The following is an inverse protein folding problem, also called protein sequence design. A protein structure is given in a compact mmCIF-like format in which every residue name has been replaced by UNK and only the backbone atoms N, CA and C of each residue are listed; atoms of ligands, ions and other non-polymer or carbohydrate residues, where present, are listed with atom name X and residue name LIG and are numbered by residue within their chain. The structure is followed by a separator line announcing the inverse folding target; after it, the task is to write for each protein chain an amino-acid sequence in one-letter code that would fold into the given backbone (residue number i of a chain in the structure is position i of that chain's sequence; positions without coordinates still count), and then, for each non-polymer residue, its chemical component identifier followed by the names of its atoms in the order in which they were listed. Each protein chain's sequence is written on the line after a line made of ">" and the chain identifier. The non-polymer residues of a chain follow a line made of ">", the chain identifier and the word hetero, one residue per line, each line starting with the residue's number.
data_IF_508497350545
#
_entry.id   IF_508497350545
#
_cell.length_a   1.000
_cell.length_b   1.000
_cell.length_c   1.000
_cell.angle_alpha   90.00
_cell.angle_beta   90.00
_cell.angle_gamma   90.00
#
_symmetry.space_group_name_H-M   'P 1'
#
loop_
_entity.id
_entity.type
_entity.pdbx_description
1 polymer ?
#
# COMPACT_ATOMS: atom_id res chain seq x y z
N UNK A 1 12.73 23.34 6.78
CA UNK A 1 12.90 21.83 7.63
C UNK A 1 13.69 21.09 6.29
N UNK A 2 14.27 20.51 6.16
CA UNK A 2 15.28 19.14 5.89
C UNK A 2 14.53 18.02 5.57
N UNK A 3 13.30 17.93 4.50
CA UNK A 3 12.51 16.92 3.95
C UNK A 3 13.31 15.49 4.98
N UNK A 4 15.12 15.16 5.02
CA UNK A 4 15.36 14.04 4.96
C UNK A 4 14.67 14.18 6.89
N UNK A 5 14.71 15.51 7.96
CA UNK A 5 14.54 14.96 8.89
C UNK A 5 12.47 15.22 9.11
N UNK A 6 11.67 15.57 8.07
CA UNK A 6 10.39 15.41 8.33
C UNK A 6 9.57 13.66 8.48
N UNK A 7 9.81 13.33 7.37
CA UNK A 7 9.53 12.05 7.50
C UNK A 7 9.74 11.00 8.97
N UNK A 8 10.98 11.26 9.42
CA UNK A 8 11.10 10.41 10.66
C UNK A 8 10.41 11.18 11.80
N UNK A 9 10.84 12.35 12.28
CA UNK A 9 9.93 13.05 13.27
C UNK A 9 8.33 12.82 13.09
N UNK A 10 7.74 12.70 11.84
CA UNK A 10 6.53 12.35 11.75
C UNK A 10 5.94 10.71 12.20
N UNK A 11 7.25 9.44 11.42
CA UNK A 11 6.64 8.49 12.22
C UNK A 11 7.06 8.16 13.46
N UNK A 12 8.62 8.67 14.05
CA UNK A 12 8.90 8.76 15.39
C UNK A 12 7.79 8.90 16.31
N UNK A 13 7.09 10.38 16.04
CA UNK A 13 6.03 10.62 16.25
C UNK A 13 4.88 10.09 16.66
N UNK A 14 4.27 9.69 15.28
CA UNK A 14 3.51 8.44 15.12
C UNK A 14 3.69 7.05 15.57
N UNK A 15 4.52 6.64 15.74
CA UNK A 15 4.79 5.35 16.69
C UNK A 15 4.86 5.61 18.23
N UNK A 16 5.33 6.81 18.55
CA UNK A 16 4.76 6.95 19.86
C UNK A 16 3.26 7.34 20.50
N UNK A 17 2.63 7.96 19.40
CA UNK A 17 1.10 8.09 19.23
C UNK A 17 0.42 6.75 19.34
N UNK A 18 1.00 5.70 18.62
CA UNK A 18 0.38 4.75 18.50
C UNK A 18 1.06 3.81 19.88
N UNK A 19 2.14 4.01 20.46
CA UNK A 19 2.42 3.24 22.23
C UNK A 19 1.26 3.65 22.91
N UNK A 20 1.03 5.39 23.01
CA UNK A 20 -0.10 5.84 23.93
C UNK A 20 -1.50 4.99 23.75
N UNK A 21 -1.94 4.85 22.16
CA UNK A 21 -2.82 4.22 21.71
C UNK A 21 -2.99 2.95 22.29
N UNK A 22 -2.10 2.30 22.36
CA UNK A 22 -1.75 0.68 23.14
C UNK A 22 -2.34 1.10 24.78
N UNK A 23 -1.71 1.96 25.68
CA UNK A 23 -2.18 2.26 26.65
C UNK A 23 -3.37 2.63 26.97
N UNK A 24 -4.27 2.99 26.26
CA UNK A 24 -5.86 3.60 26.08
C UNK A 24 -6.60 2.66 26.56
N UNK A 25 -8.08 2.02 27.85
CA UNK A 25 -8.57 0.99 27.31
C UNK A 25 -9.76 1.63 26.37
N UNK A 26 -10.13 0.26 25.99
CA UNK A 26 -11.83 0.71 25.30
C UNK A 26 -12.52 1.72 25.27
N UNK A 27 -12.72 2.74 24.18
CA UNK A 27 -13.87 3.47 24.30
C UNK A 27 -14.01 4.57 23.49
N UNK A 28 -14.38 5.27 23.22
CA UNK A 28 -13.93 7.13 22.52
C UNK A 28 -12.77 7.92 22.46
N UNK A 29 -12.02 7.97 23.45
CA UNK A 29 -11.09 8.23 23.51
C UNK A 29 -9.76 7.74 22.66
N UNK A 30 -9.86 6.49 22.72
CA UNK A 30 -9.24 5.42 22.00
C UNK A 30 -9.29 5.31 20.75
N UNK A 31 -10.72 5.34 19.99
CA UNK A 31 -11.20 4.94 18.66
C UNK A 31 -11.32 6.56 17.92
N UNK A 32 -10.88 7.53 18.54
CA UNK A 32 -10.72 9.23 18.20
C UNK A 32 -9.50 9.39 17.39
N UNK A 33 -8.77 8.57 18.90
CA UNK A 33 -6.74 9.10 18.52
C UNK A 33 -6.70 7.58 17.64
N UNK A 34 -7.37 7.09 17.11
CA UNK A 34 -7.19 6.20 15.72
C UNK A 34 -7.90 6.87 15.15
N UNK A 35 -8.53 7.54 14.93
CA UNK A 35 -9.15 8.50 13.42
C UNK A 35 -8.15 9.43 13.54
N UNK A 36 -7.70 10.54 14.50
CA UNK A 36 -6.18 11.23 14.74
C UNK A 36 -5.05 10.86 13.74
N UNK A 37 -4.95 9.26 13.83
CA UNK A 37 -3.91 8.92 13.37
C UNK A 37 -3.67 8.69 11.55
N UNK A 38 -5.19 8.12 11.68
CA UNK A 38 -5.48 8.01 10.14
C UNK A 38 -5.51 9.53 9.61
N UNK A 39 -6.08 10.80 9.78
CA UNK A 39 -6.16 12.00 9.50
C UNK A 39 -5.01 12.36 8.84
N UNK A 40 -3.72 12.21 10.16
CA UNK A 40 -2.46 12.78 10.11
C UNK A 40 -1.70 11.96 8.76
N UNK A 41 -1.89 10.76 8.49
CA UNK A 41 -1.91 9.87 7.04
C UNK A 41 -1.82 10.56 5.84
N UNK A 42 -3.74 11.04 6.06
CA UNK A 42 -4.15 11.80 4.65
C UNK A 42 -3.81 12.90 4.85
N UNK A 43 -3.60 13.89 5.53
CA UNK A 43 -2.98 15.34 5.49
C UNK A 43 -1.35 15.03 4.66
N UNK A 44 -0.73 14.27 5.66
CA UNK A 44 0.60 13.71 5.17
C UNK A 44 0.80 13.30 3.59
N UNK A 45 0.01 12.82 3.24
CA UNK A 45 -0.06 12.16 1.87
C UNK A 45 -0.61 13.38 0.72
N UNK A 46 -1.65 14.30 1.32
CA UNK A 46 -2.52 14.88 0.19
C UNK A 46 -1.05 16.32 0.34
N UNK A 47 -0.72 16.91 1.42
CA UNK A 47 0.65 18.02 1.30
C UNK A 47 1.29 17.53 0.57
N UNK A 48 1.94 16.34 0.38
CA UNK A 48 2.88 15.66 -0.45
C UNK A 48 2.22 15.95 -2.02
N UNK A 49 1.27 15.48 -2.31
CA UNK A 49 0.81 15.44 -3.69
C UNK A 49 0.72 17.02 -3.93
N UNK A 50 0.31 17.54 -3.33
CA UNK A 50 0.40 19.38 -3.79
C UNK A 50 1.61 20.14 -3.84
N UNK A 51 2.58 19.10 -3.27
CA UNK A 51 4.05 20.29 -3.39
C UNK A 51 5.00 19.80 -4.69
N UNK A 52 4.25 18.11 -5.02
CA UNK A 52 5.10 17.70 -5.99
C UNK A 52 4.26 18.28 -7.46
N UNK A 53 5.15 18.49 -8.14
CA UNK A 53 4.98 19.30 -9.34
C UNK A 53 5.17 18.33 -11.01
N UNK A 54 4.99 17.00 -10.42
CA UNK A 54 5.43 16.36 -11.09
C UNK A 54 4.17 14.83 -11.46
N UNK A 55 4.65 14.13 -11.73
CA UNK A 55 3.49 12.68 -12.54
C UNK A 55 3.47 11.94 -11.14
N UNK A 56 4.04 12.57 -10.36
CA UNK A 56 4.24 11.48 -9.06
C UNK A 56 2.87 12.18 -7.89
N UNK A 57 2.38 13.37 -8.70
CA UNK A 57 1.17 13.96 -7.08
C UNK A 57 0.70 13.33 -7.63
N UNK A 58 -0.57 12.47 -9.21
CA UNK A 58 -1.57 12.15 -9.20
C UNK A 58 -1.90 10.80 -7.95
N UNK A 59 -0.85 10.24 -8.39
CA UNK A 59 -0.86 9.11 -7.07
C UNK A 59 -0.73 9.02 -6.22
N UNK A 60 -0.04 10.05 -5.41
CA UNK A 60 -0.46 10.85 -3.65
C UNK A 60 -1.56 10.91 -3.65
N UNK A 61 -1.96 11.85 -4.58
CA UNK A 61 -3.58 12.53 -4.29
C UNK A 61 -4.68 11.23 -4.27
N UNK A 62 -4.74 10.56 -5.09
CA UNK A 62 -5.74 9.34 -5.27
C UNK A 62 -5.26 8.49 -3.49
N UNK A 63 -4.21 7.95 -3.50
CA UNK A 63 -4.06 7.24 -1.87
C UNK A 63 -4.34 8.59 -1.08
N UNK A 64 -4.27 9.43 -0.72
CA UNK A 64 -4.36 10.43 0.45
C UNK A 64 -5.69 10.62 -0.20
N UNK A 65 -6.78 10.32 -0.68
CA UNK A 65 -8.20 10.06 -0.97
C UNK A 65 -9.05 9.41 -0.32
N UNK A 66 -8.11 8.30 -1.22
CA UNK A 66 -8.79 6.38 -0.51
C UNK A 66 -8.71 6.70 0.81
N UNK A 67 -7.58 6.40 1.68
CA UNK A 67 -7.12 6.96 2.88
C UNK A 67 -8.00 8.05 4.12
N UNK A 68 -8.48 8.86 3.24
CA UNK A 68 -9.66 9.56 3.49
C UNK A 68 -10.71 9.02 3.42
N UNK A 69 -11.33 8.46 2.56
CA UNK A 69 -12.72 7.47 2.66
C UNK A 69 -12.90 6.33 3.78
N UNK A 70 -11.45 5.92 4.04
CA UNK A 70 -10.95 4.79 5.08
C UNK A 70 -11.28 5.54 6.58
N UNK A 71 -11.03 6.73 7.14
CA UNK A 71 -10.95 7.67 7.74
C UNK A 71 -12.00 7.84 8.33
N UNK A 72 -12.78 8.54 6.86
CA UNK A 72 -14.70 8.62 6.88
C UNK A 72 -15.11 7.55 7.68
N UNK A 73 -14.84 6.80 6.91
CA UNK A 73 -15.56 5.29 7.80
C UNK A 73 -15.25 5.18 9.03
N UNK A 74 -14.15 5.34 9.39
CA UNK A 74 -13.88 5.45 10.68
C UNK A 74 -14.24 6.01 11.68
N UNK A 75 -14.67 7.72 11.48
CA UNK A 75 -15.15 8.47 11.91
C UNK A 75 -16.85 8.05 12.01
N UNK A 76 -17.48 7.85 11.23
CA UNK A 76 -18.45 7.13 11.27
C UNK A 76 -19.08 6.10 11.88
N UNK A 77 -17.96 4.91 12.52
CA UNK A 77 -17.83 4.14 12.85
C UNK A 77 -18.05 4.44 15.04
N UNK A 78 -16.89 5.34 14.56
CA UNK A 78 -16.94 5.65 16.26
C UNK A 78 -18.54 6.42 16.62
N UNK A 79 -19.01 7.25 16.03
CA UNK A 79 -19.85 7.75 15.88
C UNK A 79 -21.34 6.94 15.82
N UNK A 80 -21.40 5.69 15.61
CA UNK A 80 -22.46 5.10 15.56
C UNK A 80 -22.28 4.30 16.62
N UNK A 81 -21.06 3.60 17.24
CA UNK A 81 -20.64 3.23 18.20
C UNK A 81 -20.82 3.27 19.69
N UNK A 82 -20.50 5.07 19.91
CA UNK A 82 -20.24 5.76 21.55
C UNK A 82 -21.18 7.23 21.27
N UNK A 83 -22.18 7.46 20.10
CA UNK A 83 -22.91 8.23 20.57
C UNK A 83 -24.25 8.09 19.86
N UNK A 84 -24.58 7.19 18.50
CA UNK A 84 -25.63 6.96 18.34
C UNK A 84 -26.40 5.49 19.36
N UNK A 85 -25.51 4.79 19.62
CA UNK A 85 -25.16 3.93 20.57
C UNK A 85 -26.03 2.63 19.71
N UNK A 86 -25.61 2.27 18.03
CA UNK A 86 -26.50 1.54 17.38
C UNK A 86 -25.17 0.45 16.88
N UNK A 87 -25.44 -0.87 16.20
CA UNK A 87 -24.58 -1.55 15.47
C UNK A 87 -23.84 -0.56 14.40
N UNK A 88 -22.46 -0.48 14.44
CA UNK A 88 -21.65 0.57 13.49
C UNK A 88 -21.81 -0.49 11.85
N UNK A 89 -22.06 -1.84 12.27
CA UNK A 89 -22.23 -2.81 11.32
C UNK A 89 -23.66 -3.49 10.54
N UNK A 90 -24.33 -3.78 9.50
CA UNK A 90 -23.44 -3.05 8.41
C UNK A 90 -24.35 -1.13 8.35
N UNK A 91 -23.30 -0.31 8.29
CA UNK A 91 -23.72 1.18 7.91
C UNK A 91 -22.97 1.86 6.51
N UNK A 92 -23.14 2.87 6.68
CA UNK A 92 -23.10 4.00 5.65
C UNK A 92 -21.39 4.17 5.99
N UNK A 93 -20.69 3.21 6.92
CA UNK A 93 -19.27 3.57 6.91
C UNK A 93 -18.79 2.47 6.20
N UNK A 94 -19.09 1.40 6.18
CA UNK A 94 -19.04 0.09 5.02
C UNK A 94 -18.77 0.86 3.42
N UNK A 95 -19.57 1.75 3.25
CA UNK A 95 -19.54 2.70 1.77
C UNK A 95 -18.27 3.03 1.47
N UNK A 96 -17.92 3.97 2.88
CA UNK A 96 -16.63 4.59 3.09
C UNK A 96 -15.48 3.90 2.76
N UNK A 97 -15.41 2.59 3.67
CA UNK A 97 -14.50 1.51 3.67
C UNK A 97 -14.57 0.90 2.30
N UNK A 98 -15.05 0.25 1.75
CA UNK A 98 -15.64 0.18 0.11
C UNK A 98 -15.10 0.83 -0.56
N UNK A 99 -15.09 2.25 -0.27
CA UNK A 99 -14.98 3.24 -1.79
C UNK A 99 -13.16 3.47 -1.56
N UNK A 100 -12.47 3.33 -0.42
CA UNK A 100 -11.09 3.25 -0.46
C UNK A 100 -10.31 2.41 -1.63
N UNK A 101 -10.97 1.48 -1.53
CA UNK A 101 -9.97 0.38 -2.34
C UNK A 101 -9.76 0.83 -3.57
N UNK A 102 -10.83 0.80 -4.46
CA UNK A 102 -10.96 1.88 -6.07
C UNK A 102 -10.17 2.56 -6.32
N UNK A 103 -9.93 3.21 -5.06
CA UNK A 103 -8.89 4.74 -5.15
C UNK A 103 -7.65 4.36 -4.97
N UNK A 104 -7.45 3.51 -4.16
CA UNK A 104 -6.39 3.41 -4.04
C UNK A 104 -5.83 2.30 -4.84
N UNK A 105 -6.48 1.12 -5.31
CA UNK A 105 -6.15 0.51 -6.32
C UNK A 105 -5.97 0.85 -8.07
N UNK A 106 -6.41 2.43 -7.86
CA UNK A 106 -6.22 3.18 -8.91
C UNK A 106 -5.07 3.83 -9.32
N UNK A 107 -4.67 4.38 -7.66
CA UNK A 107 -3.47 4.88 -7.67
C UNK A 107 -1.80 3.96 -7.66
N UNK A 108 -2.68 2.64 -7.21
CA UNK A 108 -1.51 1.27 -7.66
C UNK A 108 -1.12 1.33 -9.38
N UNK A 109 -2.26 1.12 -9.78
CA UNK A 109 -2.36 0.68 -11.03
C UNK A 109 -1.77 2.06 -12.10
N UNK A 110 -2.10 3.08 -11.59
CA UNK A 110 -0.65 4.59 -12.35
C UNK A 110 0.59 4.30 -12.10
N UNK A 111 0.72 3.90 -10.84
CA UNK A 111 2.29 3.80 -10.46
C UNK A 111 3.31 2.33 -11.37
N UNK A 112 2.29 1.74 -11.32
CA UNK A 112 2.87 0.66 -11.83
C UNK A 112 2.74 0.34 -13.06
N UNK A 113 1.97 1.71 -14.08
CA UNK A 113 1.60 1.98 -15.29
C UNK A 113 2.56 2.96 -15.86
N UNK A 114 3.25 3.74 -15.10
CA UNK A 114 4.32 4.95 -15.48
C UNK A 114 4.69 3.75 -14.90
N UNK A 115 5.91 3.31 -14.34
CA UNK A 115 7.40 2.25 -14.49
C UNK A 115 7.15 1.10 -15.44
N UNK A 116 6.23 1.15 -16.27
CA UNK A 116 6.72 -0.11 -17.32
C UNK A 116 7.57 0.30 -17.96
N UNK A 117 8.58 -0.73 -18.80
CA UNK A 117 9.42 -0.63 -19.68
C UNK A 117 9.03 -1.50 -20.65
N UNK A 118 9.50 -1.37 -21.99
CA UNK A 118 9.05 -2.81 -23.35
C UNK A 118 9.22 -4.21 -22.87
N UNK A 119 9.66 -4.45 -21.79
CA UNK A 119 10.05 -5.63 -21.04
C UNK A 119 8.50 -6.49 -20.28
N UNK A 120 7.97 -5.22 -20.24
CA UNK A 120 6.82 -5.43 -19.20
C UNK A 120 5.41 -6.55 -19.87
N UNK A 121 5.88 -7.05 -20.72
CA UNK A 121 4.86 -7.98 -21.60
C UNK A 121 4.78 -9.56 -21.00
N UNK A 122 5.62 -9.65 -20.63
CA UNK A 122 5.69 -11.37 -19.65
C UNK A 122 5.54 -11.25 -18.45
N UNK A 123 5.66 -9.76 -17.61
CA UNK A 123 5.55 -9.51 -16.24
C UNK A 123 4.04 -9.66 -16.01
N UNK A 124 3.29 -9.24 -17.02
CA UNK A 124 1.74 -9.14 -16.81
C UNK A 124 1.06 -10.00 -17.23
N UNK A 125 1.76 -11.55 -17.54
CA UNK A 125 1.66 -12.62 -17.45
C UNK A 125 1.47 -13.60 -16.09
N UNK A 126 2.59 -13.01 -15.46
CA UNK A 126 3.33 -14.02 -14.41
C UNK A 126 2.21 -13.08 -13.21
N UNK A 127 2.29 -11.69 -13.21
CA UNK A 127 1.31 -10.51 -12.33
C UNK A 127 0.08 -11.63 -12.33
N UNK A 128 -0.36 -12.08 -13.36
CA UNK A 128 -2.54 -12.48 -13.63
C UNK A 128 -2.12 -13.90 -13.28
N UNK A 129 -0.75 -14.54 -13.48
CA UNK A 129 -1.44 -16.17 -12.55
C UNK A 129 -0.76 -15.53 -11.11
N UNK A 130 0.19 -15.24 -10.92
CA UNK A 130 0.26 -15.04 -9.24
C UNK A 130 -0.86 -14.53 -8.28
N UNK A 131 -1.72 -13.31 -9.40
CA UNK A 131 -3.18 -12.90 -8.78
C UNK A 131 -3.82 -13.78 -8.51
N UNK A 132 -4.17 -14.70 -9.48
CA UNK A 132 -5.01 -15.79 -9.46
C UNK A 132 -4.95 -16.86 -8.38
N UNK A 133 -3.99 -17.41 -8.58
CA UNK A 133 -3.33 -18.39 -7.45
C UNK A 133 -3.52 -17.43 -6.34
N UNK A 134 -3.14 -16.59 -5.55
CA UNK A 134 -3.52 -15.75 -4.66
C UNK A 134 -4.94 -15.90 -4.47
N UNK A 135 -5.70 -15.36 -5.31
CA UNK A 135 -7.17 -14.83 -5.46
C UNK A 135 -8.21 -16.24 -4.78
N UNK A 136 -7.83 -17.34 -4.83
CA UNK A 136 -8.13 -18.75 -5.76
C UNK A 136 -8.27 -18.96 -4.21
N UNK A 137 -7.26 -19.62 -2.98
CA UNK A 137 -7.61 -19.39 -1.84
C UNK A 137 -8.47 -18.66 -1.35
N UNK A 138 -8.18 -17.51 -0.96
CA UNK A 138 -9.05 -16.15 -0.65
C UNK A 138 -10.37 -16.45 -1.17
N UNK A 139 -10.99 -16.23 -2.10
CA UNK A 139 -11.81 -17.00 -2.55
C UNK A 139 -12.91 -18.65 -2.17
N UNK A 140 -12.37 -19.38 -1.93
CA UNK A 140 -12.88 -20.24 -1.71
C UNK A 140 -13.10 -20.40 0.72
N UNK A 141 -11.84 -19.54 1.05
CA UNK A 141 -12.32 -19.26 2.60
C UNK A 141 -12.99 -18.17 2.80
N UNK A 142 -13.15 -17.72 2.25
CA UNK A 142 -13.71 -16.03 2.56
C UNK A 142 -14.52 -15.79 1.50
N UNK A 143 -14.58 -16.22 0.59
CA UNK A 143 -16.34 -15.64 -0.22
C UNK A 143 -17.13 -16.92 -0.15
N UNK A 144 -17.11 -17.88 -0.68
CA UNK A 144 -17.50 -19.15 -0.53
C UNK A 144 -18.77 -19.67 0.73
N UNK A 145 -18.45 -19.53 1.78
CA UNK A 145 -18.87 -19.70 2.85
C UNK A 145 -19.88 -18.50 3.31
N UNK A 146 -19.64 -17.60 2.97
CA UNK A 146 -20.51 -16.27 2.87
C UNK A 146 -21.65 -16.15 1.34
N UNK A 147 -21.59 -17.42 0.51
CA UNK A 147 -22.73 -17.58 -0.39
C UNK A 147 -23.96 -17.38 0.04
N UNK A 148 -24.02 -19.07 0.82
CA UNK A 148 -24.44 -19.03 1.39
C UNK A 148 -25.04 -18.59 2.46
N UNK A 149 -24.94 -17.74 3.21
CA UNK A 149 -24.76 -17.20 4.52
C UNK A 149 -26.75 -16.96 4.59
N UNK A 150 -27.49 -17.28 5.47
CA UNK A 150 -28.65 -16.51 5.49
C UNK A 150 -28.52 -14.95 6.19
N UNK A 151 -29.21 -14.25 5.60
CA UNK A 151 -29.74 -12.43 6.22
C UNK A 151 -29.90 -11.60 5.18
N UNK A 152 -29.76 -10.59 5.28
CA UNK A 152 -30.28 -9.54 4.87
C UNK A 152 -29.57 -9.51 3.66
N UNK A 153 -30.07 -9.23 1.91
CA UNK A 153 -29.21 -8.81 1.00
C UNK A 153 -28.20 -7.80 1.15
N UNK A 154 -28.09 -6.74 1.56
CA UNK A 154 -27.34 -5.97 1.92
C UNK A 154 -25.68 -6.12 2.58
N UNK A 155 -26.34 -6.62 3.71
CA UNK A 155 -25.15 -7.06 4.60
C UNK A 155 -24.34 -8.01 3.97
N UNK A 156 -25.11 -9.02 3.08
CA UNK A 156 -24.40 -10.09 2.26
C UNK A 156 -23.45 -9.25 1.07
N UNK A 157 -24.11 -8.34 0.85
CA UNK A 157 -23.21 -7.65 -0.57
C UNK A 157 -21.87 -6.62 0.10
N UNK A 158 -22.20 -6.31 1.00
CA UNK A 158 -21.15 -5.75 2.12
C UNK A 158 -19.95 -6.68 2.35
N UNK A 159 -20.54 -7.72 3.02
CA UNK A 159 -19.93 -8.73 3.67
C UNK A 159 -19.32 -9.93 2.34
N UNK A 160 -19.76 -9.21 0.95
CA UNK A 160 -19.09 -9.92 -0.17
C UNK A 160 -17.95 -9.18 -0.81
N UNK A 161 -18.20 -7.73 -0.49
CA UNK A 161 -17.89 -6.52 -1.22
C UNK A 161 -16.04 -6.48 -0.67
N UNK A 162 -15.97 -6.73 0.85
CA UNK A 162 -14.80 -6.37 1.04
C UNK A 162 -13.69 -7.49 0.78
N UNK A 163 -14.09 -9.10 0.59
CA UNK A 163 -13.02 -9.66 0.11
C UNK A 163 -13.05 -10.19 -1.75
N UNK A 164 -13.75 -9.25 -2.29
CA UNK A 164 -13.49 -8.65 -3.50
C UNK A 164 -12.55 -6.96 -3.67
N UNK A 165 -13.05 -6.29 -2.86
CA UNK A 165 -11.85 -5.20 -2.65
C UNK A 165 -10.54 -5.23 -2.22
N UNK A 166 -10.41 -6.48 -1.36
CA UNK A 166 -8.97 -6.99 -1.31
C UNK A 166 -8.51 -7.98 -2.42
N UNK A 167 -9.26 -8.38 -2.79
CA UNK A 167 -8.73 -9.15 -3.94
C UNK A 167 -8.16 -8.30 -5.30
N UNK A 168 -8.73 -7.46 -5.42
CA UNK A 168 -8.68 -6.10 -6.30
C UNK A 168 -7.05 -4.88 -5.75
N UNK A 169 -7.29 -4.83 -4.36
CA UNK A 169 -6.10 -4.88 -3.32
C UNK A 169 -4.48 -5.33 -4.09
N UNK A 170 -4.98 -6.55 -3.86
CA UNK A 170 -3.53 -7.79 -3.90
C UNK A 170 -3.49 -7.72 -5.35
N UNK A 171 -4.32 -7.57 -6.05
CA UNK A 171 -3.99 -7.71 -7.83
C UNK A 171 -3.29 -6.31 -7.94
N UNK A 172 -3.31 -5.14 -7.44
CA UNK A 172 -2.63 -3.90 -7.58
C UNK A 172 -1.65 -4.29 -6.88
N UNK A 173 -1.27 -4.72 -5.68
CA UNK A 173 -0.02 -4.55 -5.17
C UNK A 173 0.75 -6.03 -5.79
N UNK A 174 0.76 -6.81 -6.21
CA UNK A 174 1.40 -7.81 -6.96
C UNK A 174 2.01 -7.38 -8.46
N UNK A 175 1.07 -6.54 -8.88
CA UNK A 175 1.45 -6.11 -10.31
C UNK A 175 2.44 -4.98 -10.02
N UNK A 176 2.29 -4.07 -9.12
CA UNK A 176 3.69 -2.67 -8.70
C UNK A 176 4.34 -3.93 -8.17
N UNK A 177 4.74 -4.86 -7.39
CA UNK A 177 5.62 -5.63 -7.07
C UNK A 177 6.45 -6.57 -8.06
N UNK A 178 5.56 -6.71 -9.26
CA UNK A 178 6.14 -7.24 -10.63
C UNK A 178 6.84 -6.12 -11.77
N UNK A 179 6.05 -5.18 -11.55
CA UNK A 179 6.89 -4.11 -12.67
C UNK A 179 8.01 -3.84 -12.18
N UNK A 180 9.00 -3.47 -13.13
CA UNK A 180 10.32 -3.11 -13.30
C UNK A 180 10.71 -1.58 -12.66
N UNK A 181 11.62 -1.33 -11.38
CA UNK A 181 11.37 0.13 -11.18
C UNK A 181 12.12 0.54 -9.59
N UNK A 182 12.42 1.56 -9.59
CA UNK A 182 13.27 1.41 -8.01
C UNK A 182 12.76 0.99 -7.11
N UNK A 183 12.91 0.24 -6.22
CA UNK A 183 12.51 -0.25 -5.06
C UNK A 183 13.09 0.87 -4.10
N UNK A 184 12.64 2.03 -3.87
CA UNK A 184 13.06 3.43 -3.18
C UNK A 184 12.55 3.01 -1.75
N UNK A 185 12.76 3.62 -0.59
CA UNK A 185 12.43 3.25 0.68
C UNK A 185 11.06 4.04 0.37
N UNK A 186 10.30 4.93 0.33
CA UNK A 186 9.23 5.21 0.28
C UNK A 186 8.11 4.24 -0.68
N UNK A 187 8.94 3.31 -1.74
CA UNK A 187 8.68 2.35 -2.51
C UNK A 187 7.97 0.80 -1.19
N UNK A 188 9.50 0.71 -0.28
CA UNK A 188 9.17 -0.76 0.08
C UNK A 188 8.00 0.23 1.20
N UNK A 189 7.83 1.24 1.91
CA UNK A 189 6.86 1.68 3.00
C UNK A 189 5.28 1.58 2.34
N UNK A 190 5.21 2.02 1.41
CA UNK A 190 4.25 1.44 0.58
C UNK A 190 3.56 -0.04 0.51
N UNK A 191 4.86 -0.54 0.20
CA UNK A 191 4.63 -2.40 0.17
C UNK A 191 4.14 -2.96 1.86
N UNK A 192 5.35 -1.75 2.46
CA UNK A 192 4.91 -2.95 4.03
C UNK A 192 3.41 -2.32 4.61
N UNK A 193 2.95 -1.50 4.15
CA UNK A 193 1.86 -0.73 4.42
C UNK A 193 0.65 -1.27 4.20
N UNK A 194 0.52 -2.18 2.75
CA UNK A 194 -0.24 -2.52 1.91
C UNK A 194 -0.44 -4.30 2.44
N UNK A 195 0.54 -4.74 2.53
CA UNK A 195 1.17 -5.76 2.80
C UNK A 195 0.22 -5.89 4.18
N UNK A 196 0.79 -5.57 5.32
CA UNK A 196 -0.34 -5.03 6.55
C UNK A 196 -1.60 -4.88 6.50
N UNK A 197 -1.91 -3.90 5.81
CA UNK A 197 -3.70 -4.21 5.47
C UNK A 197 -4.47 -5.06 5.45
N UNK A 198 -3.93 -5.66 4.39
CA UNK A 198 -4.15 -7.33 3.77
C UNK A 198 -3.98 -8.19 4.82
N UNK A 199 -3.38 -8.45 5.38
CA UNK A 199 -3.32 -9.33 6.93
C UNK A 199 -4.08 -8.97 7.94
N UNK A 200 -4.00 -7.64 8.59
CA UNK A 200 -4.94 -7.14 9.17
C UNK A 200 -6.38 -7.75 8.97
N UNK A 201 -6.81 -7.16 7.72
CA UNK A 201 -7.95 -7.82 7.02
C UNK A 201 -8.51 -9.26 7.46
N UNK A 202 -7.92 -9.92 6.86
CA UNK A 202 -7.28 -11.71 7.22
C UNK A 202 -7.62 -11.93 8.71
N UNK A 203 -6.98 -11.22 9.34
CA UNK A 203 -6.97 -10.84 10.83
C UNK A 203 -8.23 -10.92 11.23
N UNK A 204 -8.89 -9.98 10.33
CA UNK A 204 -10.33 -8.98 11.40
C UNK A 204 -11.28 -10.27 10.92
N UNK A 205 -11.14 -10.83 9.85
CA UNK A 205 -12.08 -11.66 9.49
C UNK A 205 -12.17 -12.87 10.19
N UNK A 206 -11.14 -13.19 10.67
CA UNK A 206 -10.88 -15.03 11.38
C UNK A 206 -11.28 -14.26 13.31
N UNK A 207 -11.10 -13.27 13.76
CA UNK A 207 -11.44 -12.94 15.09
C UNK A 207 -13.10 -12.79 15.02
N UNK A 208 -13.33 -13.92 15.86
CA UNK A 208 -14.82 -13.67 16.48
C UNK A 208 -15.28 -12.62 17.24
N UNK A 209 -13.96 -12.15 18.21
CA UNK A 209 -15.22 -11.02 19.28
C UNK A 209 -14.53 -9.47 19.00
N UNK A 210 -15.46 -8.63 17.85
CA UNK A 210 -14.85 -7.56 17.62
C UNK A 210 -14.60 -6.60 19.13
N UNK A 211 -14.60 -6.56 20.00
CA UNK A 211 -14.26 -6.13 21.18
C UNK A 211 -12.64 -6.65 21.52
N UNK A 212 -12.52 -7.51 21.69
CA UNK A 212 -11.22 -8.55 21.57
C UNK A 212 -10.66 -7.85 20.03
N UNK A 213 -10.62 -8.04 19.34
CA UNK A 213 -9.81 -7.24 17.94
C UNK A 213 -9.62 -6.52 18.28
N UNK A 214 -10.31 -5.38 18.46
CA UNK A 214 -10.22 -4.06 18.95
C UNK A 214 -8.93 -3.93 19.86
N UNK A 215 -8.90 -4.34 21.52
CA UNK A 215 -8.10 -4.20 22.29
C UNK A 215 -6.91 -5.14 22.10
N UNK A 216 -6.90 -5.86 20.90
CA UNK A 216 -5.84 -7.05 20.60
C UNK A 216 -4.70 -6.05 19.67
N UNK A 217 -3.79 -6.68 19.51
CA UNK A 217 -2.73 -6.54 18.10
C UNK A 217 -3.41 -6.21 16.62
N UNK A 218 -4.77 -6.56 16.72
CA UNK A 218 -5.01 -6.49 15.68
C UNK A 218 -5.94 -5.37 14.57
N UNK A 219 -5.47 -4.69 15.48
CA UNK A 219 -6.04 -2.89 14.93
C UNK A 219 -4.38 -2.03 14.44
N UNK A 220 -3.24 -2.79 15.09
CA UNK A 220 -1.98 -2.60 14.82
C UNK A 220 -1.47 -2.37 12.92
N UNK A 221 -2.37 -3.19 11.99
CA UNK A 221 -1.72 -3.36 11.21
C UNK A 221 -1.64 -1.96 10.45
N UNK A 222 -3.53 -1.74 10.30
CA UNK A 222 -4.08 -0.16 10.08
C UNK A 222 -3.45 1.01 10.59
N UNK A 223 -3.65 0.72 11.49
CA UNK A 223 -3.14 2.69 12.36
C UNK A 223 -1.49 2.11 11.55
N UNK A 224 -0.38 1.36 11.52
CA UNK A 224 0.73 1.44 11.11
C UNK A 224 0.86 1.63 9.56
N UNK A 225 -0.58 0.73 8.53
CA UNK A 225 -0.10 1.10 7.40
C UNK A 225 -0.35 2.87 7.40
N UNK A 226 -1.32 3.85 7.93
CA UNK A 226 -1.47 5.23 7.97
C UNK A 226 -0.60 6.30 7.72
N UNK A 227 0.51 5.54 9.06
CA UNK A 227 1.67 6.09 9.46
C UNK A 227 2.97 5.59 8.11
N UNK A 228 3.11 4.48 7.56
CA UNK A 228 3.94 4.49 6.51
C UNK A 228 3.36 5.03 5.37
N UNK A 229 2.27 4.81 5.02
CA UNK A 229 1.66 5.58 4.15
C UNK A 229 2.02 6.83 3.89
N UNK A 230 1.56 7.53 4.82
CA UNK A 230 1.93 9.53 5.49
C UNK A 230 3.69 9.66 5.30
N UNK A 231 4.73 8.78 6.05
CA UNK A 231 6.01 8.79 5.97
C UNK A 231 6.48 8.32 4.70
N UNK A 232 5.71 7.41 3.77
CA UNK A 232 6.06 7.31 2.49
C UNK A 232 6.15 8.63 1.61
N UNK A 233 5.29 9.59 1.77
CA UNK A 233 5.01 10.35 0.87
C UNK A 233 5.58 11.90 1.34
N UNK A 234 6.25 11.70 2.38
CA UNK A 234 6.81 12.91 3.24
C UNK A 234 8.58 12.47 3.15
N UNK A 235 8.74 11.63 2.23
CA UNK A 235 10.43 10.57 2.51
C UNK A 235 11.12 11.04 1.32
N UNK A 236 12.26 11.65 1.33
CA UNK A 236 12.71 12.23 0.17
C UNK A 236 12.65 11.47 -1.18
N UNK A 237 13.01 10.45 -1.10
CA UNK A 237 12.63 9.33 -2.34
C UNK A 237 11.26 9.47 -3.04
N UNK A 238 10.26 9.73 -2.68
CA UNK A 238 8.83 10.17 -2.73
C UNK A 238 8.93 10.43 -4.34
N UNK A 239 9.32 11.57 -4.73
CA UNK A 239 8.99 11.71 -6.36
C UNK A 239 9.56 10.94 -7.08
N UNK A 240 10.89 9.91 -6.54
CA UNK A 240 11.40 8.83 -7.54
C UNK A 240 10.72 7.80 -7.87
N UNK A 241 9.72 7.47 -6.81
CA UNK A 241 8.82 6.83 -7.35
C UNK A 241 8.38 6.12 -8.46
N UNK A 242 8.53 7.31 -9.43
CA UNK A 242 8.40 7.05 -11.18
C UNK A 242 9.43 6.56 -11.43
N UNK A 243 10.74 6.78 -11.36
CA UNK A 243 11.72 6.18 -12.20
C UNK A 243 12.27 4.67 -12.32
N UNK A 244 12.45 4.47 -13.86
CA UNK A 244 13.08 3.51 -13.67
C UNK A 244 13.98 2.85 -13.20
N UNK A 245 13.97 2.06 -12.67
CA UNK A 245 15.61 1.17 -12.30
C UNK A 245 16.86 1.63 -13.41
N UNK A 246 18.02 2.28 -13.42
CA UNK A 246 18.99 1.81 -14.11
C UNK A 246 19.27 0.82 -15.11
N UNK A 247 18.60 0.28 -16.17
CA UNK A 247 19.05 -1.25 -16.95
C UNK A 247 20.51 -1.07 -16.24
N UNK A 248 20.90 -2.14 -15.29
CA UNK A 248 22.40 -2.40 -15.61
C UNK A 248 22.77 -2.59 -16.94
N UNK A 249 23.87 -1.86 -17.83
CA UNK A 249 24.29 -1.63 -19.12
C UNK A 249 24.98 -3.00 -18.85
N UNK A 250 24.56 -4.06 -20.00
CA UNK A 250 25.23 -4.99 -20.15
C UNK A 250 26.51 -4.56 -20.00
N UNK A 251 27.48 -5.05 -18.91
CA UNK A 251 29.01 -4.69 -19.51
C UNK A 251 29.61 -5.50 -20.43
N UNK A 252 29.25 -4.85 -21.39
CA UNK A 252 30.14 -5.33 -23.09
C UNK A 252 31.42 -4.57 -22.03
N UNK A 253 32.30 -5.72 -21.83
CA UNK A 253 33.26 -5.46 -21.79
C UNK A 253 33.74 -5.83 -22.88
N UNK A 254 34.69 -4.83 -23.71
CA UNK A 254 35.31 -4.84 -24.95
C UNK A 254 36.58 -5.75 -24.61
N UNK A 255 36.60 -7.25 -25.02
CA UNK A 255 37.40 -7.90 -25.11
C UNK A 255 38.73 -7.24 -25.34
N UNK A 256 40.09 -6.59 -25.24
CA UNK A 256 40.92 -5.86 -25.66
C UNK A 256 42.13 -7.07 -26.14
N UNK A 257 41.53 -7.18 -27.45
CA UNK A 257 42.83 -7.58 -27.86
C UNK A 257 43.70 -6.84 -28.26
N UNK A 258 44.72 -6.71 -27.29
CA UNK A 258 46.24 -5.69 -27.64
C UNK A 258 46.47 -6.28 -29.08
N UNK A 259 47.38 -5.44 -29.62
CA UNK A 259 48.05 -5.88 -30.91
C UNK A 259 49.18 -5.88 -30.74
N UNK A 260 49.56 -7.23 -30.39
CA UNK A 260 51.22 -7.58 -30.54
C UNK A 260 51.41 -6.47 -31.10
N UNK A 261 53.55 -6.26 -30.95
CA UNK A 261 54.10 -5.67 -31.87
C UNK A 261 54.86 -6.32 -33.01
N UNK A 262 55.03 -5.82 -33.91
CA UNK A 262 55.36 -6.58 -35.47
C UNK A 262 57.04 -6.81 -34.90
N UNK A 263 57.30 -8.32 -35.22
CA UNK A 263 58.86 -8.76 -34.87
C UNK A 263 59.45 -8.09 -35.85
N UNK A 264 60.62 -7.39 -35.97
CA UNK A 264 61.68 -7.12 -36.78
C UNK A 264 61.84 -8.04 -37.36
N UNK A 265 61.83 -8.18 -38.89
CA UNK A 265 62.59 -9.21 -40.12
C UNK A 265 63.59 -7.91 -40.70
N UNK A 266 64.92 -8.20 -40.29
CA UNK A 266 65.82 -7.64 -41.45
C UNK A 266 66.06 -8.12 -42.35
N UNK A 267 65.96 -7.70 -43.29
CA UNK A 267 66.92 -8.60 -44.21
C UNK A 267 68.60 -8.53 -44.59
N UNK A 268 69.49 -9.47 -44.86
CA UNK A 268 70.68 -9.34 -44.73
C UNK A 268 70.45 -9.05 -46.67
N UNK A 269 71.60 -8.08 -46.94
CA UNK A 269 71.81 -7.35 -48.37
C UNK A 269 73.63 -7.48 -48.23
N UNK A 270 74.50 -7.71 -48.83
CA UNK A 270 73.84 -8.15 -50.35
C UNK A 270 74.81 -9.38 -51.20
#
# INVERSE_FOLDING_TARGET
>A
MDSSRVWRVYLLGGFVVLGIFMLLPYGMPRDVLYVVIGLCGVVAMLVSAARFRSAVSLPWALMGTGVLMAVLGDGLWVYYEHIAEVNPFPSLADGFYLLEYPIVAAALHILARRRRSPADRESRLDSAILVVGLVLPYWVLLIDPRLDSDGPVLTRAILLGYPLADALMLAGLVRLLTTAGARTPAFRMITAALVGVLAGDVVFVLVEDPQGFSLSLGVIPFLTAYLLWGAAALHPSAPDLLRATPEAAPSLTPGGCSPSPPSSCSPPAP
#
